data_IF_352510566423
#
_entry.id   IF_352510566423
#
_cell.length_a   1.000
_cell.length_b   1.000
_cell.length_c   1.000
_cell.angle_alpha   90.00
_cell.angle_beta   90.00
_cell.angle_gamma   90.00
#
_symmetry.space_group_name_H-M   'P 1'
#
loop_
_entity.id
_entity.type
_entity.pdbx_description
1 polymer ?
#
# COMPACT_ATOMS: atom_id res chain seq x y z
N UNK A 1 32.58 1.19 -1.01
CA UNK A 1 31.54 1.33 -1.40
C UNK A 1 30.42 1.39 0.03
N UNK A 2 29.39 2.73 -0.59
CA UNK A 2 28.18 2.87 0.64
C UNK A 2 27.51 2.46 0.50
N UNK A 3 26.72 1.83 1.01
CA UNK A 3 25.72 0.72 1.35
C UNK A 3 24.46 1.27 0.87
N UNK A 4 24.25 2.08 -0.07
CA UNK A 4 23.06 2.61 -0.63
C UNK A 4 21.86 1.84 -0.88
N UNK A 5 20.87 2.08 -1.27
CA UNK A 5 19.93 1.69 -1.58
C UNK A 5 18.54 2.95 -1.82
N UNK A 6 18.54 2.76 -3.33
CA UNK A 6 17.45 3.60 -3.66
C UNK A 6 16.28 2.35 -3.98
N UNK A 7 15.14 2.68 -3.33
CA UNK A 7 13.73 1.98 -3.62
C UNK A 7 12.57 3.20 -3.20
N UNK A 8 11.42 2.47 -3.30
CA UNK A 8 10.16 3.08 -2.81
C UNK A 8 10.22 2.31 -1.32
N UNK A 9 9.55 2.97 -0.53
CA UNK A 9 9.26 2.81 0.76
C UNK A 9 7.72 3.42 1.66
N UNK A 10 7.34 2.22 2.48
CA UNK A 10 6.40 2.44 3.14
C UNK A 10 6.62 3.24 4.57
N UNK A 11 6.19 4.53 5.04
CA UNK A 11 6.42 4.59 6.45
C UNK A 11 4.93 3.71 6.90
N UNK A 12 5.93 3.04 8.05
CA UNK A 12 4.66 2.24 9.13
C UNK A 12 4.76 2.62 10.10
N UNK A 13 6.09 3.29 10.50
CA UNK A 13 5.89 4.04 11.96
C UNK A 13 6.57 5.75 11.49
N UNK A 14 6.23 6.29 12.54
CA UNK A 14 6.55 7.75 12.91
C UNK A 14 6.50 7.76 14.08
N UNK A 15 8.14 8.62 14.90
CA UNK A 15 8.28 9.16 16.37
C UNK A 15 8.59 10.42 16.41
N UNK A 16 8.91 11.02 17.46
CA UNK A 16 9.27 12.51 17.33
C UNK A 16 10.76 13.11 16.57
N UNK A 17 11.27 11.80 16.65
CA UNK A 17 12.98 12.17 15.80
C UNK A 17 13.60 10.88 15.11
N UNK A 18 12.47 10.12 14.82
CA UNK A 18 12.64 8.46 14.18
C UNK A 18 11.49 8.29 13.03
N UNK A 19 12.09 7.18 12.01
CA UNK A 19 10.79 6.88 11.52
C UNK A 19 11.14 5.21 10.87
N UNK A 20 10.25 4.58 10.27
CA UNK A 20 10.38 2.94 9.76
C UNK A 20 10.03 3.31 9.12
N UNK A 21 11.01 2.76 7.55
CA UNK A 21 10.91 2.55 6.20
C UNK A 21 10.48 1.46 6.07
N UNK A 22 9.96 0.60 5.20
CA UNK A 22 9.40 -0.94 5.10
C UNK A 22 9.99 -0.85 3.06
N UNK A 23 10.52 -1.27 2.82
CA UNK A 23 10.76 -1.22 1.20
C UNK A 23 9.71 -1.99 0.90
N UNK A 24 8.91 -1.83 -0.20
CA UNK A 24 7.47 -2.04 -1.41
C UNK A 24 7.89 -3.28 -1.77
N UNK A 25 9.28 -3.73 -2.01
CA UNK A 25 9.79 -4.78 -3.08
C UNK A 25 10.17 -6.01 -2.49
N UNK A 26 11.12 -5.50 -1.53
CA UNK A 26 11.58 -7.27 -0.56
C UNK A 26 11.05 -7.06 0.80
N UNK A 27 10.27 -6.46 1.40
CA UNK A 27 9.81 -5.96 2.81
C UNK A 27 10.98 -5.82 3.51
N UNK A 28 12.27 -5.22 3.35
CA UNK A 28 13.00 -4.62 4.51
C UNK A 28 12.67 -3.64 5.34
N UNK A 29 13.03 -3.64 6.43
CA UNK A 29 12.75 -2.80 7.16
C UNK A 29 14.52 -2.30 7.64
N UNK A 30 13.71 -0.29 7.34
CA UNK A 30 15.13 0.21 7.76
C UNK A 30 14.98 1.77 8.77
N UNK A 31 15.06 1.35 9.83
CA UNK A 31 14.63 1.98 10.78
C UNK A 31 16.08 3.82 10.62
N UNK A 32 14.78 4.90 10.55
CA UNK A 32 16.18 6.43 10.60
C UNK A 32 16.44 6.91 11.88
N UNK A 33 17.49 7.08 11.76
CA UNK A 33 18.04 7.99 12.94
C UNK A 33 17.54 9.31 13.17
N UNK A 34 17.16 9.78 11.97
CA UNK A 34 16.17 10.97 12.21
C UNK A 34 15.00 10.90 11.43
N UNK A 35 13.92 11.72 12.06
CA UNK A 35 12.86 12.04 10.79
C UNK A 35 12.81 13.07 9.82
N UNK A 36 12.96 13.12 8.60
CA UNK A 36 13.41 14.25 8.10
C UNK A 36 11.63 14.47 7.60
N UNK A 37 10.68 15.12 8.34
CA UNK A 37 9.27 15.11 8.06
C UNK A 37 8.48 14.27 8.01
N UNK A 38 8.77 13.01 7.76
CA UNK A 38 7.76 11.98 7.07
C UNK A 38 6.47 11.31 8.18
N UNK A 39 5.49 11.31 7.66
CA UNK A 39 4.11 10.63 7.96
C UNK A 39 3.88 9.03 8.14
N UNK A 40 2.96 8.73 8.72
CA UNK A 40 2.98 7.68 8.60
C UNK A 40 1.76 7.36 7.15
N UNK A 41 1.91 6.38 6.68
CA UNK A 41 1.26 6.19 5.60
C UNK A 41 1.54 6.70 4.12
N UNK A 42 3.28 7.56 4.67
CA UNK A 42 3.39 8.25 3.28
C UNK A 42 4.27 6.93 2.66
N UNK A 43 4.08 7.22 1.24
CA UNK A 43 5.25 6.32 0.30
C UNK A 43 6.21 7.23 -0.04
N UNK A 44 7.25 6.84 0.02
CA UNK A 44 8.71 7.65 -0.42
C UNK A 44 9.13 6.76 -1.00
N UNK A 45 9.71 7.64 -2.58
CA UNK A 45 10.86 7.04 -3.20
C UNK A 45 12.15 8.10 -2.92
N UNK A 46 13.10 7.14 -2.32
CA UNK A 46 14.36 7.61 -1.61
C UNK A 46 15.52 6.47 -1.88
N UNK A 47 16.43 7.47 -1.41
CA UNK A 47 17.64 6.84 -1.69
C UNK A 47 18.35 6.69 0.50
N UNK A 48 18.61 5.53 0.88
CA UNK A 48 19.22 5.25 1.77
C UNK A 48 20.37 4.57 1.98
N UNK A 49 21.19 5.10 3.56
CA UNK A 49 22.14 4.02 3.64
C UNK A 49 22.39 3.76 4.95
N UNK A 50 22.97 3.12 5.65
CA UNK A 50 23.34 2.36 7.00
C UNK A 50 24.11 4.10 7.67
N UNK A 51 23.98 4.26 8.64
CA UNK A 51 24.64 5.61 9.36
C UNK A 51 25.63 4.90 10.62
N UNK A 52 26.79 5.55 10.16
CA UNK A 52 27.74 4.95 10.94
C UNK A 52 28.04 5.60 12.14
N UNK A 53 29.04 5.05 13.21
CA UNK A 53 29.53 3.64 12.92
C UNK A 53 29.34 2.44 13.06
N UNK A 54 27.86 2.43 13.78
CA UNK A 54 27.32 1.17 14.24
C UNK A 54 26.48 0.66 13.00
N UNK A 55 26.14 1.35 11.97
CA UNK A 55 25.27 0.58 11.21
C UNK A 55 23.84 -0.04 11.17
N UNK A 56 23.41 0.61 12.86
CA UNK A 56 22.19 -0.03 13.50
C UNK A 56 21.28 0.80 12.69
N UNK A 57 21.13 1.90 12.31
CA UNK A 57 19.95 3.00 12.29
C UNK A 57 20.45 3.34 10.31
N UNK A 58 19.34 3.43 9.91
CA UNK A 58 19.71 4.12 8.45
C UNK A 58 19.36 5.75 8.23
N UNK A 59 19.81 6.61 7.38
CA UNK A 59 19.54 7.26 7.14
C UNK A 59 19.18 7.93 5.33
N UNK A 60 18.47 8.92 5.40
CA UNK A 60 18.31 9.19 4.29
C UNK A 60 18.89 10.35 3.55
N UNK A 61 19.29 9.69 2.34
CA UNK A 61 20.36 10.37 1.27
C UNK A 61 19.52 11.10 0.48
N UNK A 62 18.19 10.82 -0.25
CA UNK A 62 17.57 11.67 -1.09
C UNK A 62 16.54 11.19 -0.76
N UNK A 63 15.27 12.26 -1.14
CA UNK A 63 14.00 11.97 -1.46
C UNK A 63 13.64 12.57 -2.58
N UNK A 64 13.32 11.60 -3.68
CA UNK A 64 13.43 11.97 -5.13
C UNK A 64 11.76 11.95 -5.04
N UNK A 65 10.84 11.82 -4.24
CA UNK A 65 9.64 11.36 -4.75
C UNK A 65 9.06 11.76 -3.09
N UNK A 66 7.71 12.13 -2.52
CA UNK A 66 7.01 11.71 -0.89
C UNK A 66 5.05 11.92 -2.08
N UNK A 67 4.23 10.70 -1.18
CA UNK A 67 2.81 11.17 -1.40
C UNK A 67 2.19 10.17 -0.45
N UNK A 68 1.46 10.84 0.34
CA UNK A 68 0.65 10.33 1.46
C UNK A 68 -0.37 9.57 0.85
N UNK A 69 -0.61 8.38 1.39
CA UNK A 69 -1.56 7.37 1.12
C UNK A 69 -2.68 7.23 1.88
N UNK A 70 -4.16 6.72 1.05
CA UNK A 70 -5.21 7.04 2.05
C UNK A 70 -5.94 5.17 1.74
N UNK A 71 -6.66 5.04 2.58
CA UNK A 71 -7.70 3.64 2.22
C UNK A 71 -8.61 4.19 2.72
N UNK A 72 -9.97 4.44 1.63
CA UNK A 72 -11.18 4.64 2.23
C UNK A 72 -12.56 3.97 1.08
N UNK A 73 -13.31 3.14 2.56
CA UNK A 73 -14.44 2.66 2.12
C UNK A 73 -15.07 3.78 1.49
N UNK A 74 -15.97 3.34 0.19
CA UNK A 74 -16.58 4.19 -0.63
C UNK A 74 -18.32 3.56 -0.95
N UNK A 75 -19.25 4.32 -0.52
CA UNK A 75 -20.98 4.15 -0.33
C UNK A 75 -21.20 3.97 -2.05
N UNK A 76 -20.09 3.75 -3.04
CA UNK A 76 -20.67 3.20 -4.25
C UNK A 76 -20.39 1.79 -4.96
N UNK A 77 -21.26 1.39 -5.46
CA UNK A 77 -21.04 -0.24 -5.93
C UNK A 77 -20.15 -0.26 -6.54
N UNK A 78 -19.63 -1.97 -6.57
CA UNK A 78 -18.52 -2.32 -7.49
C UNK A 78 -19.40 -1.64 -9.35
N UNK A 79 -18.57 -1.27 -9.82
CA UNK A 79 -18.88 -1.22 -11.19
C UNK A 79 -19.35 -2.17 -12.08
N UNK A 80 -19.50 -1.97 -12.87
CA UNK A 80 -20.09 -3.47 -13.79
C UNK A 80 -18.74 -4.24 -14.29
N UNK A 81 -17.85 -3.57 -14.95
CA UNK A 81 -16.56 -4.22 -14.72
C UNK A 81 -16.28 -5.11 -14.01
N UNK A 82 -16.30 -4.37 -12.59
CA UNK A 82 -15.87 -5.42 -11.60
C UNK A 82 -17.02 -6.55 -10.96
N UNK A 83 -17.97 -6.08 -11.21
CA UNK A 83 -19.41 -7.14 -10.93
C UNK A 83 -18.63 -8.58 -12.11
N UNK A 84 -19.02 -8.49 -13.49
CA UNK A 84 -18.27 -9.41 -14.36
C UNK A 84 -16.92 -10.00 -13.86
N UNK A 85 -15.85 -9.39 -13.63
CA UNK A 85 -14.81 -9.93 -13.21
C UNK A 85 -14.81 -11.24 -11.59
N UNK A 86 -16.40 -10.52 -10.80
CA UNK A 86 -16.71 -11.40 -9.60
C UNK A 86 -17.26 -12.91 -10.00
N UNK A 87 -18.13 -12.20 -11.48
CA UNK A 87 -19.23 -13.28 -12.02
C UNK A 87 -17.70 -14.93 -12.59
N UNK A 88 -16.97 -14.47 -12.83
CA UNK A 88 -16.07 -14.90 -13.20
C UNK A 88 -14.78 -15.87 -12.65
N UNK A 89 -14.88 -15.29 -11.32
CA UNK A 89 -13.96 -16.21 -10.07
C UNK A 89 -14.64 -17.10 -9.15
N UNK A 90 -14.26 -17.90 -8.71
CA UNK A 90 -14.90 -18.60 -7.61
C UNK A 90 -15.36 -17.97 -6.54
N UNK A 91 -16.20 -18.53 -5.44
CA UNK A 91 -16.16 -17.83 -4.07
C UNK A 91 -14.93 -18.21 -3.28
N UNK A 92 -14.41 -17.20 -2.59
CA UNK A 92 -13.31 -17.45 -1.79
C UNK A 92 -12.17 -16.46 -2.52
N UNK A 93 -12.09 -16.51 -3.78
CA UNK A 93 -10.85 -16.00 -4.88
C UNK A 93 -10.77 -15.02 -4.97
N UNK A 94 -9.56 -14.68 -5.61
CA UNK A 94 -9.29 -13.06 -5.94
C UNK A 94 -8.92 -12.88 -7.47
N UNK A 95 -9.55 -12.53 -7.56
CA UNK A 95 -8.91 -11.33 -9.20
C UNK A 95 -8.08 -10.32 -9.42
N UNK A 96 -7.20 -10.40 -9.96
CA UNK A 96 -6.77 -9.15 -10.01
C UNK A 96 -6.59 -8.29 -11.71
N UNK A 97 -6.52 -7.25 -12.11
CA UNK A 97 -6.71 -6.99 -13.12
C UNK A 97 -6.16 -5.33 -13.42
N UNK A 98 -5.26 -5.35 -14.24
CA UNK A 98 -4.36 -3.61 -14.31
C UNK A 98 -5.75 -3.14 -15.19
N UNK A 99 -5.14 -1.57 -14.80
CA UNK A 99 -6.07 -0.79 -14.82
C UNK A 99 -5.66 -0.08 -16.55
N UNK A 100 -6.31 0.13 -17.57
CA UNK A 100 -6.20 1.43 -18.23
C UNK A 100 -5.13 2.89 -18.16
N UNK A 101 -3.81 2.87 -17.57
CA UNK A 101 -3.46 3.58 -17.10
C UNK A 101 -2.22 3.34 -16.01
N UNK A 102 -2.43 3.90 -14.31
CA UNK A 102 -1.54 3.94 -13.76
C UNK A 102 -2.80 2.94 -13.00
N UNK A 103 -2.48 2.10 -12.08
CA UNK A 103 -3.41 1.64 -11.43
C UNK A 103 -4.26 -0.04 -11.51
N UNK A 104 -4.19 -0.93 -10.36
CA UNK A 104 -4.73 -2.04 -10.25
C UNK A 104 -5.96 -2.31 -9.74
N UNK A 105 -7.10 -3.25 -9.92
CA UNK A 105 -8.28 -3.71 -9.55
C UNK A 105 -8.23 -4.78 -8.76
N UNK A 106 -8.28 -5.40 -7.54
CA UNK A 106 -8.47 -6.15 -7.12
C UNK A 106 -10.14 -7.00 -6.82
N UNK A 107 -10.80 -7.64 -7.29
CA UNK A 107 -12.01 -8.18 -6.83
C UNK A 107 -12.06 -9.60 -6.03
N UNK A 108 -12.71 -9.21 -4.87
CA UNK A 108 -12.63 -11.00 -4.18
C UNK A 108 -13.92 -10.91 -3.88
N UNK A 109 -14.38 -12.36 -4.22
CA UNK A 109 -15.70 -13.19 -4.12
C UNK A 109 -16.06 -13.68 -2.85
N UNK A 110 -16.01 -12.90 -1.76
CA UNK A 110 -16.51 -13.50 -0.56
C UNK A 110 -17.70 -14.00 -0.89
N UNK A 111 -17.92 -15.01 0.54
CA UNK A 111 -19.89 -15.49 0.87
C UNK A 111 -20.20 -13.92 0.73
N UNK A 112 -21.68 -14.00 0.27
CA UNK A 112 -22.46 -12.83 0.42
C UNK A 112 -22.43 -11.83 2.18
N UNK A 113 -22.51 -13.33 2.91
CA UNK A 113 -22.46 -12.90 4.26
C UNK A 113 -21.22 -12.58 4.94
N UNK A 114 -20.01 -12.66 4.66
CA UNK A 114 -19.07 -12.27 5.19
C UNK A 114 -18.25 -10.90 4.08
N UNK A 115 -19.32 -10.06 3.71
CA UNK A 115 -18.20 -9.24 2.60
C UNK A 115 -18.31 -7.73 3.27
N UNK A 116 -18.97 -7.59 4.37
CA UNK A 116 -18.64 -7.07 5.65
C UNK A 116 -17.12 -7.30 6.21
N UNK A 117 -16.91 -8.58 7.00
CA UNK A 117 -15.85 -8.84 7.07
C UNK A 117 -14.52 -8.58 6.22
N UNK A 118 -14.58 -9.18 4.78
CA UNK A 118 -13.70 -8.90 3.81
C UNK A 118 -13.58 -8.08 4.00
N UNK A 119 -14.49 -6.96 3.73
CA UNK A 119 -13.99 -4.97 3.88
C UNK A 119 -13.12 -4.76 4.59
N UNK A 120 -13.45 -4.98 6.00
CA UNK A 120 -12.77 -4.66 7.60
C UNK A 120 -11.43 -5.30 7.18
N UNK A 121 -11.22 -6.86 6.72
CA UNK A 121 -9.67 -7.33 6.74
C UNK A 121 -9.26 -6.87 5.81
N UNK A 122 -9.31 -5.65 4.19
CA UNK A 122 -9.10 -5.09 3.72
C UNK A 122 -8.49 -3.71 4.26
N UNK A 123 -9.56 -3.40 5.21
CA UNK A 123 -8.98 -2.08 5.64
C UNK A 123 -7.89 -2.29 7.18
N UNK A 124 -7.68 -3.14 7.76
CA UNK A 124 -7.24 -3.42 8.67
C UNK A 124 -6.00 -4.02 8.37
N UNK A 125 -5.81 -4.90 7.42
CA UNK A 125 -4.02 -5.34 6.76
C UNK A 125 -3.94 -3.39 6.10
N UNK A 126 -3.63 -2.91 6.66
CA UNK A 126 -3.39 -1.31 6.03
C UNK A 126 -2.02 -1.44 5.73
N UNK A 127 -0.94 -2.12 6.08
CA UNK A 127 0.42 -1.88 5.38
C UNK A 127 0.46 -2.80 4.48
N UNK A 128 0.20 -3.83 4.25
CA UNK A 128 -0.33 -4.60 3.24
C UNK A 128 -1.18 -4.12 2.12
N UNK A 129 -1.99 -3.35 2.68
CA UNK A 129 -2.89 -2.47 1.28
C UNK A 129 -2.51 -1.32 0.76
N UNK A 130 -1.48 -0.78 1.19
CA UNK A 130 -0.76 0.69 1.64
C UNK A 130 0.77 0.10 0.75
N UNK A 131 0.99 -0.59 1.14
CA UNK A 131 2.43 -1.44 0.32
C UNK A 131 2.45 -1.40 -0.74
N UNK A 132 1.42 -2.25 -0.88
CA UNK A 132 0.84 -2.09 -2.92
C UNK A 132 0.55 -1.04 -3.34
N UNK A 133 -0.12 0.25 -3.08
CA UNK A 133 0.08 1.31 -3.41
C UNK A 133 0.91 1.89 -3.55
N UNK A 134 2.05 1.99 -2.54
CA UNK A 134 3.29 2.47 -3.00
C UNK A 134 3.94 2.10 -4.00
N UNK A 135 4.15 0.82 -4.19
CA UNK A 135 4.62 -0.21 -5.24
C UNK A 135 3.79 0.18 -6.73
N UNK A 136 1.95 0.13 -7.35
CA UNK A 136 1.86 0.68 -7.89
C UNK A 136 2.22 2.15 -8.19
N UNK A 137 2.68 3.16 -7.38
CA UNK A 137 2.72 4.35 -7.91
C UNK A 137 1.99 4.89 -8.10
N UNK A 138 0.83 5.01 -7.07
CA UNK A 138 -0.40 5.51 -6.80
C UNK A 138 -0.48 5.91 -5.32
N UNK A 139 -1.88 6.60 -5.29
CA UNK A 139 -1.98 7.50 -3.75
C UNK A 139 -2.77 7.28 -2.98
N UNK A 140 -3.95 6.46 -3.58
CA UNK A 140 -5.43 5.91 -2.92
C UNK A 140 -5.61 4.94 -3.39
N UNK A 141 -5.98 3.93 -2.42
CA UNK A 141 -7.01 2.75 -2.20
C UNK A 141 -8.56 2.96 -1.76
N UNK A 142 -9.33 2.73 -2.59
CA UNK A 142 -10.92 2.68 -2.57
C UNK A 142 -11.51 1.49 -2.81
N UNK A 143 -12.39 1.46 -1.77
CA UNK A 143 -13.09 0.15 -1.57
C UNK A 143 -13.97 -0.06 -1.71
N UNK A 144 -14.87 -0.54 -2.50
CA UNK A 144 -16.47 -0.73 -3.15
C UNK A 144 -16.89 -1.84 -2.79
N UNK A 145 -18.18 -2.63 -1.89
CA UNK A 145 -18.76 -3.27 -1.34
C UNK A 145 -19.92 -3.80 -1.93
N UNK A 146 -20.71 -4.73 -2.54
CA UNK A 146 -22.10 -5.57 -2.34
C UNK A 146 -21.74 -6.71 -1.93
N UNK A 147 -22.96 -6.86 -1.80
CA UNK A 147 -23.11 -8.36 -1.26
C UNK A 147 -22.18 -9.76 -2.05
N UNK A 148 -21.47 -10.15 -1.60
CA UNK A 148 -20.53 -11.21 -2.65
C UNK A 148 -19.29 -10.31 -3.32
N UNK A 149 -19.15 -9.45 -3.65
CA UNK A 149 -17.62 -8.45 -3.99
C UNK A 149 -17.35 -7.63 -3.13
N UNK A 150 -16.48 -7.19 -3.00
CA UNK A 150 -15.35 -6.61 -2.94
C UNK A 150 -14.22 -6.19 -3.96
N UNK A 151 -14.22 -4.85 -4.38
CA UNK A 151 -13.48 -4.59 -5.49
C UNK A 151 -12.61 -3.37 -4.61
N UNK A 152 -11.01 -3.31 -4.51
CA UNK A 152 -10.23 -3.05 -4.11
C UNK A 152 -9.49 -2.14 -5.19
N UNK A 153 -9.40 -1.23 -5.38
CA UNK A 153 -9.32 0.21 -6.38
C UNK A 153 -8.09 0.65 -5.86
N UNK A 154 -6.76 0.26 -6.95
CA UNK A 154 -5.66 1.40 -6.72
C UNK A 154 -5.42 2.56 -7.61
N UNK A 155 -5.73 3.90 -7.28
CA UNK A 155 -6.03 4.69 -7.82
C UNK A 155 -4.71 6.09 -7.75
N UNK A 156 -4.40 6.89 -8.44
CA UNK A 156 -3.74 8.24 -8.78
C UNK A 156 -4.21 8.79 -8.49
#
# INVERSE_FOLDING_TARGET
MTDEKESTFLVTHVESDSAVLKDVHDGQVHTLSSNPGLDVDDAVEATVAPDPPMEVTYQVIEVAERRPLSIEESPEPPTVHERELAAETETGELAREERAGVGEVHVLTPPESETEAAVADVIDDREGTLSRAARLGVNRVEIRAEPGVVAVRYLP
#
